data_IF_473530524227
#
_entry.id   IF_473530524227
#
_cell.length_a   1.000
_cell.length_b   1.000
_cell.length_c   1.000
_cell.angle_alpha   90.00
_cell.angle_beta   90.00
_cell.angle_gamma   90.00
#
_symmetry.space_group_name_H-M   'P 1'
#
loop_
_entity.id
_entity.type
_entity.pdbx_description
1 polymer ?
#
# COMPACT_ATOMS: atom_id res chain seq x y z
N UNK A 1 48.68 22.55 -50.67
CA UNK A 1 48.50 23.50 -49.41
C UNK A 1 47.13 23.31 -48.44
N UNK A 2 47.30 22.89 -47.46
CA UNK A 2 46.39 22.61 -46.31
C UNK A 2 46.16 23.50 -45.69
N UNK A 3 45.01 23.86 -45.21
CA UNK A 3 44.36 25.17 -44.82
C UNK A 3 44.22 24.97 -43.49
N UNK A 4 44.58 25.31 -42.43
CA UNK A 4 44.63 25.09 -41.10
C UNK A 4 44.00 26.06 -40.08
N UNK A 5 42.31 26.18 -39.70
CA UNK A 5 41.67 26.89 -39.35
C UNK A 5 41.44 27.32 -37.72
N UNK A 6 42.60 28.01 -37.79
CA UNK A 6 42.42 28.90 -36.10
C UNK A 6 40.80 29.01 -35.17
N UNK A 7 40.80 28.51 -34.36
CA UNK A 7 39.06 28.80 -33.62
C UNK A 7 39.73 29.20 -33.21
N UNK A 8 39.36 30.80 -32.54
CA UNK A 8 39.48 31.17 -30.90
C UNK A 8 38.77 30.44 -29.51
N UNK A 9 38.79 30.26 -28.59
CA UNK A 9 39.29 30.20 -27.50
C UNK A 9 38.82 31.23 -26.46
N UNK A 10 37.47 31.58 -26.40
CA UNK A 10 37.12 32.48 -25.31
C UNK A 10 37.34 31.65 -23.89
N UNK A 11 37.97 32.74 -22.97
CA UNK A 11 38.26 32.12 -21.71
C UNK A 11 36.79 33.03 -21.20
N UNK A 12 35.77 32.36 -20.53
CA UNK A 12 34.62 33.55 -19.95
C UNK A 12 35.25 33.25 -18.52
N UNK A 13 35.37 34.42 -17.43
CA UNK A 13 35.41 34.83 -16.36
C UNK A 13 33.99 34.95 -15.80
N UNK A 14 33.43 34.12 -15.14
CA UNK A 14 31.96 34.97 -14.38
C UNK A 14 32.58 35.47 -13.13
N UNK A 15 32.40 36.59 -13.20
CA UNK A 15 32.17 37.86 -12.03
C UNK A 15 30.78 37.45 -11.18
N UNK A 16 30.88 36.33 -10.73
CA UNK A 16 29.80 35.84 -9.81
C UNK A 16 29.25 37.34 -8.97
N UNK A 17 28.25 38.11 -8.74
CA UNK A 17 27.96 39.19 -8.03
C UNK A 17 27.72 39.05 -6.73
N UNK A 18 28.03 38.71 -5.60
CA UNK A 18 27.57 38.36 -4.64
C UNK A 18 25.98 38.55 -3.82
N UNK A 19 25.14 39.82 -4.64
CA UNK A 19 24.40 40.10 -4.55
C UNK A 19 23.02 39.32 -4.30
N UNK A 20 23.19 38.21 -5.70
CA UNK A 20 21.93 37.49 -5.71
C UNK A 20 21.73 36.27 -4.62
N UNK A 21 23.05 35.54 -4.25
CA UNK A 21 22.71 34.47 -3.11
C UNK A 21 21.99 34.91 -1.96
N UNK A 22 21.78 36.78 -1.53
CA UNK A 22 21.27 36.62 -0.21
C UNK A 22 19.87 36.96 -0.74
N UNK A 23 19.07 36.99 -1.57
CA UNK A 23 17.93 37.00 -2.21
C UNK A 23 17.18 35.65 -2.00
N UNK A 24 17.85 34.46 -2.09
CA UNK A 24 17.90 33.44 -2.20
C UNK A 24 17.68 32.50 -0.96
N UNK A 25 18.78 33.15 -0.20
CA UNK A 25 18.75 32.71 1.03
C UNK A 25 17.18 33.19 1.81
N UNK A 26 16.84 34.44 1.55
CA UNK A 26 15.70 35.28 2.34
C UNK A 26 14.15 34.05 1.67
N UNK A 27 14.44 33.75 0.47
CA UNK A 27 12.75 33.29 0.27
C UNK A 27 12.83 32.17 0.82
N UNK A 28 14.04 31.21 0.78
CA UNK A 28 14.32 29.89 1.27
C UNK A 28 13.72 29.75 2.94
N UNK A 29 14.14 31.20 3.80
CA UNK A 29 13.70 30.46 5.08
C UNK A 29 12.46 31.12 5.20
N UNK A 30 11.58 31.86 4.32
CA UNK A 30 10.10 31.98 4.21
C UNK A 30 9.53 30.40 3.90
N UNK A 31 9.75 30.27 2.95
CA UNK A 31 9.36 28.79 2.19
C UNK A 31 9.57 28.17 3.72
N UNK A 32 10.35 27.89 4.47
CA UNK A 32 10.73 26.46 5.70
C UNK A 32 9.59 27.52 6.78
N UNK A 33 9.53 28.47 7.08
CA UNK A 33 8.92 29.02 8.22
C UNK A 33 7.26 28.64 7.41
N UNK A 34 6.49 28.74 6.62
CA UNK A 34 5.48 28.55 5.82
C UNK A 34 4.77 26.96 6.36
N UNK A 35 5.77 26.47 6.09
CA UNK A 35 5.93 25.00 5.89
C UNK A 35 5.53 24.56 7.42
N UNK A 36 7.07 24.83 8.34
CA UNK A 36 6.23 24.69 10.14
C UNK A 36 5.07 24.91 10.39
N UNK A 37 4.51 26.05 9.67
CA UNK A 37 3.16 26.42 10.45
C UNK A 37 2.18 25.60 9.87
N UNK A 38 2.52 25.02 8.42
CA UNK A 38 1.23 24.29 8.02
C UNK A 38 1.28 22.61 8.87
N UNK A 39 2.43 22.56 9.08
CA UNK A 39 2.64 21.01 9.84
C UNK A 39 1.86 21.27 11.29
N UNK A 40 2.18 22.17 11.95
CA UNK A 40 1.45 22.56 12.96
C UNK A 40 0.14 22.59 12.77
N UNK A 41 -0.69 23.10 12.05
CA UNK A 41 -1.98 23.26 11.88
C UNK A 41 -2.75 21.83 11.46
N UNK A 42 -1.95 20.90 10.81
CA UNK A 42 -2.49 19.21 10.68
C UNK A 42 -2.52 19.23 11.85
N UNK A 43 -1.49 19.27 12.91
CA UNK A 43 -1.19 18.25 14.13
C UNK A 43 -2.33 18.99 15.10
N UNK A 44 -2.77 20.08 14.85
CA UNK A 44 -3.97 20.30 16.05
C UNK A 44 -5.19 19.97 15.31
N UNK A 45 -4.88 20.24 13.86
CA UNK A 45 -6.60 19.62 13.07
C UNK A 45 -6.68 17.75 13.91
N UNK A 46 -5.91 17.30 13.75
CA UNK A 46 -5.58 16.02 14.12
C UNK A 46 -5.66 15.15 15.59
N UNK A 47 -5.49 16.31 16.36
CA UNK A 47 -5.92 16.54 17.85
C UNK A 47 -7.32 16.70 17.73
N UNK A 48 -7.87 17.81 17.37
CA UNK A 48 -9.31 17.96 17.55
C UNK A 48 -10.04 16.67 17.05
N UNK A 49 -9.92 16.21 16.18
CA UNK A 49 -10.71 14.80 15.46
C UNK A 49 -10.43 13.75 16.27
N UNK A 50 -9.41 13.18 16.98
CA UNK A 50 -9.21 12.61 18.42
C UNK A 50 -10.19 12.53 19.14
N UNK A 51 -10.41 13.63 19.51
CA UNK A 51 -11.42 14.11 21.40
C UNK A 51 -12.79 14.22 20.62
N UNK A 52 -13.51 14.28 19.43
CA UNK A 52 -14.69 13.90 18.94
C UNK A 52 -14.88 12.46 19.05
N UNK A 53 -14.29 11.22 18.49
CA UNK A 53 -14.26 9.93 18.15
C UNK A 53 -14.24 9.71 20.09
N UNK A 54 -13.83 9.92 20.81
CA UNK A 54 -13.60 8.98 22.38
C UNK A 54 -15.62 9.83 23.28
N UNK A 55 -16.60 10.99 22.68
CA UNK A 55 -17.43 11.27 23.18
C UNK A 55 -18.50 10.58 22.55
N UNK A 56 -18.54 9.87 21.46
CA UNK A 56 -19.11 9.13 20.52
C UNK A 56 -19.58 7.60 20.97
N UNK A 57 -18.35 7.23 21.85
CA UNK A 57 -18.24 5.77 22.21
C UNK A 57 -18.83 5.69 23.22
N UNK A 58 -19.16 6.17 24.33
CA UNK A 58 -20.10 6.50 25.79
C UNK A 58 -21.49 6.38 25.35
N UNK A 59 -22.39 6.70 24.15
CA UNK A 59 -23.58 6.94 24.14
C UNK A 59 -24.61 5.20 23.57
N UNK A 60 -24.01 4.91 22.95
CA UNK A 60 -24.21 3.49 22.04
C UNK A 60 -24.36 2.01 23.03
N UNK A 61 -24.16 2.30 23.73
CA UNK A 61 -24.70 0.86 24.35
C UNK A 61 -26.12 0.84 24.85
N UNK A 62 -27.03 0.53 24.45
CA UNK A 62 -28.00 -0.04 23.60
C UNK A 62 -28.58 -0.84 22.66
N UNK A 63 -28.60 -1.94 22.73
CA UNK A 63 -29.52 -2.64 22.49
C UNK A 63 -28.94 -3.38 20.34
N UNK A 64 -28.08 -3.76 20.12
CA UNK A 64 -28.03 -4.92 18.83
C UNK A 64 -28.13 -5.95 19.31
N UNK A 65 -29.39 -7.11 19.28
CA UNK A 65 -29.48 -8.51 19.72
C UNK A 65 -29.16 -9.26 18.57
N UNK A 66 -27.92 -9.98 18.92
CA UNK A 66 -27.57 -10.65 17.33
C UNK A 66 -28.04 -11.31 17.40
N UNK A 67 -28.39 -12.37 16.88
CA UNK A 67 -28.63 -14.14 16.80
C UNK A 67 -27.83 -14.52 17.67
N UNK A 68 -28.15 -15.41 18.17
CA UNK A 68 -26.91 -16.22 19.20
C UNK A 68 -26.37 -17.29 17.82
N UNK A 69 -25.64 -17.13 17.10
CA UNK A 69 -25.52 -18.15 16.64
C UNK A 69 -25.28 -19.75 17.62
N UNK A 70 -25.96 -20.80 17.45
CA UNK A 70 -26.09 -21.47 18.20
C UNK A 70 -25.32 -22.73 17.11
N UNK A 71 -23.60 -22.30 16.77
CA UNK A 71 -22.66 -23.48 16.53
C UNK A 71 -22.16 -24.21 17.16
N UNK A 72 -22.83 -24.56 18.61
CA UNK A 72 -21.52 -25.42 19.32
C UNK A 72 -22.12 -26.55 19.71
N UNK A 73 -23.54 -27.28 19.34
CA UNK A 73 -24.14 -28.53 19.80
C UNK A 73 -24.01 -29.40 18.64
N UNK A 74 -23.32 -29.20 17.83
CA UNK A 74 -23.44 -30.02 17.05
C UNK A 74 -21.75 -31.05 16.57
N UNK A 75 -21.00 -31.19 17.66
CA UNK A 75 -19.47 -31.43 17.04
C UNK A 75 -19.62 -32.85 17.65
N UNK A 76 -20.53 -33.87 18.33
CA UNK A 76 -20.42 -35.38 18.66
C UNK A 76 -21.60 -36.42 17.43
N UNK A 77 -21.56 -35.48 16.43
CA UNK A 77 -21.83 -36.12 15.47
C UNK A 77 -20.72 -36.94 14.78
N UNK A 78 -20.60 -38.61 14.81
CA UNK A 78 -19.72 -39.05 14.67
C UNK A 78 -19.42 -39.36 12.79
N UNK A 79 -19.04 -38.42 12.05
CA UNK A 79 -18.57 -37.86 10.81
C UNK A 79 -17.82 -39.20 10.55
N UNK A 80 -18.30 -40.33 9.99
CA UNK A 80 -18.09 -41.40 9.15
C UNK A 80 -16.74 -40.98 8.44
N UNK A 81 -15.38 -41.34 8.64
CA UNK A 81 -14.38 -41.13 7.56
C UNK A 81 -14.79 -41.65 6.90
N UNK A 82 -14.94 -41.36 5.78
CA UNK A 82 -15.12 -41.74 4.28
C UNK A 82 -15.98 -41.10 2.83
N UNK A 83 -17.00 -40.22 3.82
CA UNK A 83 -17.58 -39.53 2.91
C UNK A 83 -18.17 -37.99 3.22
N UNK A 84 -16.57 -37.39 3.62
CA UNK A 84 -17.20 -35.57 3.08
C UNK A 84 -16.88 -35.33 1.60
N UNK A 85 -18.63 -35.24 1.55
CA UNK A 85 -18.44 -34.77 -0.16
C UNK A 85 -18.43 -33.24 0.04
N UNK A 86 -17.04 -32.85 -0.05
CA UNK A 86 -16.73 -31.55 -0.21
C UNK A 86 -17.21 -31.16 -1.35
N UNK A 87 -18.82 -30.49 -1.15
CA UNK A 87 -19.81 -29.57 -2.09
C UNK A 87 -18.65 -28.10 -2.33
N UNK A 88 -18.06 -28.38 -3.82
CA UNK A 88 -17.49 -27.61 -4.04
C UNK A 88 -19.06 -26.21 -4.29
N UNK A 89 -18.17 -25.28 -3.24
CA UNK A 89 -19.25 -24.28 -3.02
C UNK A 89 -19.53 -23.35 -4.11
N UNK A 90 -19.05 -23.71 -5.13
CA UNK A 90 -19.03 -22.68 -6.25
C UNK A 90 -18.88 -23.38 -7.66
N UNK A 91 -19.98 -23.20 -8.52
CA UNK A 91 -20.09 -24.22 -10.15
C UNK A 91 -18.98 -23.53 -10.76
N UNK A 92 -17.87 -23.60 -10.90
CA UNK A 92 -16.35 -23.24 -11.65
C UNK A 92 -16.78 -23.22 -13.55
N UNK A 93 -17.68 -24.14 -13.71
CA UNK A 93 -17.86 -24.03 -14.90
C UNK A 93 -18.84 -23.09 -15.74
N UNK A 94 -19.81 -23.09 -14.86
CA UNK A 94 -21.19 -21.69 -15.09
C UNK A 94 -20.57 -20.10 -15.39
N UNK A 95 -19.40 -20.03 -14.14
CA UNK A 95 -18.18 -19.31 -14.27
C UNK A 95 -17.80 -19.31 -15.65
N UNK A 96 -16.69 -19.70 -15.93
CA UNK A 96 -15.93 -20.41 -17.03
C UNK A 96 -16.70 -19.86 -18.60
N UNK A 97 -18.16 -20.71 -18.57
CA UNK A 97 -18.74 -20.67 -19.35
C UNK A 97 -18.86 -18.60 -19.56
N UNK A 98 -19.51 -18.20 -18.49
CA UNK A 98 -19.87 -16.87 -18.58
C UNK A 98 -18.98 -15.37 -18.74
N UNK A 99 -17.61 -16.43 -18.60
CA UNK A 99 -16.49 -15.35 -18.94
C UNK A 99 -15.83 -15.43 -20.12
N UNK A 100 -16.35 -17.16 -20.70
CA UNK A 100 -16.22 -16.94 -22.49
C UNK A 100 -17.37 -16.46 -23.20
N UNK A 101 -18.29 -15.96 -22.54
CA UNK A 101 -19.50 -15.19 -23.39
C UNK A 101 -19.71 -13.62 -23.39
N UNK A 102 -18.59 -13.10 -22.11
CA UNK A 102 -18.80 -11.95 -22.06
C UNK A 102 -17.56 -11.26 -23.23
N UNK A 103 -17.69 -10.23 -23.29
CA UNK A 103 -16.45 -9.39 -23.97
C UNK A 103 -16.27 -7.62 -23.35
N UNK A 104 -14.83 -7.62 -23.67
CA UNK A 104 -14.49 -6.45 -22.88
C UNK A 104 -14.09 -5.49 -24.16
N UNK A 105 -14.18 -4.12 -23.92
CA UNK A 105 -13.95 -2.87 -24.85
C UNK A 105 -12.80 -2.05 -24.60
N UNK A 106 -11.87 -1.93 -25.11
CA UNK A 106 -11.09 -0.44 -24.43
C UNK A 106 -11.23 0.49 -24.84
N UNK A 107 -11.61 1.93 -24.81
CA UNK A 107 -11.94 3.32 -25.21
C UNK A 107 -11.36 4.01 -24.95
N UNK A 108 -10.14 4.52 -25.77
CA UNK A 108 -8.99 5.40 -25.62
C UNK A 108 -9.69 6.68 -25.12
N UNK A 109 -8.98 7.45 -24.23
CA UNK A 109 -9.27 9.12 -24.43
C UNK A 109 -8.12 9.72 -24.31
N UNK A 110 -7.80 9.90 -25.31
CA UNK A 110 -6.57 10.37 -25.88
C UNK A 110 -7.27 11.83 -26.51
N UNK A 111 -8.07 12.69 -25.59
CA UNK A 111 -8.40 13.96 -26.03
C UNK A 111 -7.70 15.09 -25.09
N UNK A 112 -7.46 16.15 -25.41
CA UNK A 112 -7.10 17.35 -24.92
C UNK A 112 -7.40 17.86 -23.43
N UNK A 113 -7.23 18.02 -22.38
CA UNK A 113 -7.94 17.35 -21.30
C UNK A 113 -8.81 18.38 -20.93
N UNK A 114 -9.05 19.78 -21.50
CA UNK A 114 -9.81 20.70 -21.31
C UNK A 114 -11.26 20.70 -22.26
N UNK A 115 -11.30 19.17 -23.00
CA UNK A 115 -12.37 18.96 -23.96
C UNK A 115 -12.52 17.23 -24.24
N UNK A 116 -12.97 17.07 -23.17
CA UNK A 116 -13.36 15.94 -22.83
C UNK A 116 -14.79 15.96 -23.05
N UNK A 117 -15.48 14.78 -24.14
CA UNK A 117 -17.04 14.49 -24.84
C UNK A 117 -17.95 14.56 -23.43
N UNK A 118 -19.02 14.95 -23.34
CA UNK A 118 -19.70 14.51 -22.31
C UNK A 118 -20.40 13.14 -22.21
N UNK A 119 -19.79 12.18 -23.70
CA UNK A 119 -19.85 11.04 -23.28
C UNK A 119 -18.89 10.24 -22.58
N UNK A 120 -18.16 10.87 -22.60
CA UNK A 120 -16.64 10.75 -21.93
C UNK A 120 -16.15 10.94 -20.83
N UNK A 121 -17.61 11.51 -20.04
CA UNK A 121 -17.03 12.73 -18.74
C UNK A 121 -16.88 11.65 -17.44
N UNK A 122 -17.37 10.81 -17.61
CA UNK A 122 -18.30 10.39 -16.80
C UNK A 122 -18.56 8.31 -16.90
N UNK A 123 -18.28 7.62 -15.90
CA UNK A 123 -18.34 6.11 -16.19
C UNK A 123 -19.74 5.87 -16.12
N UNK A 124 -20.89 6.81 -15.73
CA UNK A 124 -22.40 6.59 -15.81
C UNK A 124 -22.69 6.97 -17.81
N UNK A 125 -21.97 8.44 -18.00
CA UNK A 125 -22.78 8.54 -19.51
C UNK A 125 -21.78 7.67 -20.49
N UNK A 126 -20.65 7.16 -20.63
CA UNK A 126 -20.41 6.17 -20.82
C UNK A 126 -20.91 4.83 -21.23
N UNK A 127 -21.30 4.54 -19.78
CA UNK A 127 -22.44 3.42 -19.56
C UNK A 127 -23.80 3.63 -20.81
N UNK A 128 -24.50 5.02 -20.13
CA UNK A 128 -25.20 4.98 -21.35
C UNK A 128 -25.28 4.99 -22.77
N UNK A 129 -24.31 6.13 -23.22
CA UNK A 129 -23.80 5.49 -24.93
C UNK A 129 -23.89 4.00 -25.26
N UNK A 130 -22.67 3.24 -24.63
CA UNK A 130 -22.61 2.01 -24.95
C UNK A 130 -23.97 1.22 -24.48
N UNK A 131 -25.00 1.32 -23.87
CA UNK A 131 -26.34 0.50 -23.69
C UNK A 131 -27.21 0.59 -25.10
N UNK A 132 -27.15 1.62 -25.65
CA UNK A 132 -27.72 1.52 -26.90
C UNK A 132 -26.78 0.41 -27.93
N UNK A 133 -25.92 -0.02 -27.58
CA UNK A 133 -25.54 -1.10 -28.78
C UNK A 133 -25.73 -2.71 -27.92
N UNK A 134 -26.33 -3.10 -26.43
CA UNK A 134 -26.19 -3.95 -25.24
C UNK A 134 -25.88 -4.01 -24.22
N UNK A 135 -25.90 -4.75 -23.73
CA UNK A 135 -26.02 -4.92 -22.18
C UNK A 135 -24.73 -4.78 -21.76
N UNK A 136 -24.44 -4.06 -20.62
CA UNK A 136 -23.34 -3.09 -20.24
C UNK A 136 -22.85 -3.28 -18.76
N UNK A 137 -22.66 -4.62 -18.61
CA UNK A 137 -22.20 -5.23 -16.81
C UNK A 137 -21.42 -4.45 -16.04
N UNK A 138 -19.99 -3.73 -16.48
CA UNK A 138 -19.38 -3.18 -15.65
C UNK A 138 -18.33 -1.98 -16.74
N UNK A 139 -18.47 -1.14 -15.88
CA UNK A 139 -17.46 -0.30 -16.79
C UNK A 139 -16.15 0.53 -15.52
N UNK A 140 -15.00 0.64 -16.17
CA UNK A 140 -13.95 1.06 -15.36
C UNK A 140 -12.97 1.95 -15.96
N UNK A 141 -12.83 3.20 -15.34
CA UNK A 141 -11.78 4.28 -15.89
C UNK A 141 -10.48 4.03 -15.64
N UNK A 142 -9.59 4.04 -16.47
CA UNK A 142 -8.08 3.68 -16.52
C UNK A 142 -7.32 5.25 -16.21
N UNK A 143 -6.12 5.68 -15.64
CA UNK A 143 -5.62 6.14 -15.02
C UNK A 143 -4.38 5.82 -15.20
N UNK A 144 -3.64 7.10 -16.12
CA UNK A 144 -2.24 6.93 -15.96
C UNK A 144 -1.74 8.32 -14.52
N UNK A 145 0.01 7.84 -13.86
CA UNK A 145 -0.20 9.02 -12.91
C UNK A 145 1.14 9.60 -13.65
N UNK A 146 1.05 11.01 -14.18
CA UNK A 146 2.32 11.95 -14.38
C UNK A 146 2.42 12.69 -13.28
N UNK A 147 3.28 12.91 -12.82
CA UNK A 147 3.77 13.33 -11.76
C UNK A 147 2.96 12.79 -10.51
N UNK A 148 2.30 14.38 -9.68
CA UNK A 148 1.47 14.29 -8.68
C UNK A 148 0.10 14.53 -9.14
N UNK A 149 -0.38 14.47 -10.74
CA UNK A 149 -1.41 14.29 -10.88
C UNK A 149 -2.22 12.89 -11.88
N UNK A 150 -3.59 12.31 -11.49
CA UNK A 150 -4.06 11.63 -11.96
C UNK A 150 -4.29 12.09 -13.33
N UNK A 151 -4.10 11.15 -14.33
CA UNK A 151 -4.71 11.56 -15.75
C UNK A 151 -5.50 10.33 -16.57
N UNK A 152 -7.27 10.39 -16.65
CA UNK A 152 -7.52 8.93 -17.15
C UNK A 152 -7.10 9.41 -18.51
N UNK A 153 -6.81 7.91 -18.93
CA UNK A 153 -6.15 7.27 -20.71
C UNK A 153 -7.41 6.84 -21.58
N UNK A 154 -8.31 6.43 -20.70
CA UNK A 154 -9.38 5.33 -21.46
C UNK A 154 -10.59 4.90 -20.23
N UNK A 155 -11.09 3.83 -20.81
CA UNK A 155 -11.85 2.74 -19.90
C UNK A 155 -12.24 1.68 -20.98
N UNK A 156 -12.61 0.82 -19.83
CA UNK A 156 -12.64 -0.91 -20.33
C UNK A 156 -14.48 -0.86 -19.74
N UNK A 157 -15.04 -1.35 -20.77
CA UNK A 157 -16.48 -1.45 -20.88
C UNK A 157 -16.58 -3.00 -20.94
N UNK A 158 -17.14 -3.50 -20.12
CA UNK A 158 -17.78 -4.97 -20.49
C UNK A 158 -19.23 -5.30 -20.78
N UNK A 159 -19.18 -6.00 -21.92
CA UNK A 159 -20.61 -6.80 -22.29
C UNK A 159 -20.64 -7.82 -22.18
N UNK A 160 -22.12 -8.04 -22.03
CA UNK A 160 -22.98 -9.17 -21.43
C UNK A 160 -22.31 -10.26 -22.76
N UNK A 161 -22.33 -9.67 -24.30
CA UNK A 161 -22.13 -10.62 -25.22
C UNK A 161 -20.70 -10.12 -25.98
N UNK A 162 -19.82 -11.31 -25.99
CA UNK A 162 -18.44 -10.96 -26.69
C UNK A 162 -18.61 -10.69 -28.15
N UNK A 163 -19.86 -10.85 -28.71
CA UNK A 163 -20.23 -10.68 -30.22
C UNK A 163 -20.86 -9.23 -29.91
N UNK A 164 -21.18 -8.58 -29.82
CA UNK A 164 -21.60 -7.14 -29.68
C UNK A 164 -20.63 -6.49 -28.87
N UNK A 165 -19.86 -6.51 -27.88
CA UNK A 165 -18.42 -6.32 -28.07
C UNK A 165 -17.35 -5.81 -28.97
N UNK A 166 -17.87 -6.78 -29.97
CA UNK A 166 -16.94 -7.07 -30.79
C UNK A 166 -17.41 -5.85 -32.28
N UNK A 167 -18.81 -5.90 -32.62
CA UNK A 167 -19.33 -5.34 -33.18
C UNK A 167 -19.39 -3.66 -32.80
N UNK A 168 -19.46 -3.54 -31.81
CA UNK A 168 -19.26 -1.95 -31.08
C UNK A 168 -18.03 -1.54 -31.25
N UNK A 169 -16.60 -2.47 -31.24
CA UNK A 169 -15.26 -1.96 -31.59
C UNK A 169 -15.23 -1.82 -32.61
N UNK A 170 -16.21 -2.25 -33.52
CA UNK A 170 -15.60 -2.61 -34.92
C UNK A 170 -16.24 -1.10 -36.05
N UNK A 171 -17.71 -0.50 -35.11
CA UNK A 171 -18.78 0.43 -35.43
C UNK A 171 -17.99 1.97 -34.53
N UNK A 172 -17.60 1.55 -33.64
CA UNK A 172 -17.33 2.76 -32.79
C UNK A 172 -15.51 3.48 -33.31
N UNK A 173 -14.81 2.51 -33.45
CA UNK A 173 -13.62 2.85 -33.72
C UNK A 173 -13.31 3.72 -35.26
N UNK A 174 -13.14 4.95 -34.94
CA UNK A 174 -13.03 5.67 -35.79
C UNK A 174 -14.08 6.26 -36.30
N UNK A 175 -15.15 6.33 -35.59
CA UNK A 175 -16.09 7.12 -35.77
C UNK A 175 -16.45 8.58 -34.73
N UNK A 176 -16.73 9.53 -35.39
CA UNK A 176 -16.79 10.99 -35.08
C UNK A 176 -17.39 10.95 -33.73
N UNK A 177 -17.05 11.39 -33.03
CA UNK A 177 -17.61 11.75 -31.37
C UNK A 177 -18.76 12.46 -31.42
N UNK A 178 -19.04 13.28 -32.39
CA UNK A 178 -20.38 14.06 -32.24
C UNK A 178 -20.37 14.95 -33.96
N UNK A 179 -21.72 15.19 -34.68
CA UNK A 179 -21.49 15.83 -35.53
C UNK A 179 -20.48 16.88 -36.02
N UNK A 180 -20.65 17.80 -34.51
CA UNK A 180 -19.95 19.20 -33.82
C UNK A 180 -18.37 18.21 -34.49
N UNK A 181 -17.77 17.60 -33.77
CA UNK A 181 -16.80 17.24 -33.18
C UNK A 181 -16.19 16.58 -34.00
N UNK A 182 -14.50 16.69 -34.54
CA UNK A 182 -14.25 15.60 -35.93
C UNK A 182 -13.05 15.00 -35.12
N UNK A 183 -13.28 15.04 -33.93
CA UNK A 183 -12.25 13.88 -33.35
C UNK A 183 -13.18 12.51 -33.40
N UNK A 184 -12.30 11.72 -33.29
CA UNK A 184 -13.00 9.91 -33.32
C UNK A 184 -12.54 9.32 -32.22
N UNK A 185 -13.47 7.81 -32.01
CA UNK A 185 -13.03 7.62 -30.92
C UNK A 185 -11.80 6.62 -31.04
N UNK A 186 -10.63 6.25 -30.57
CA UNK A 186 -10.54 4.93 -30.87
C UNK A 186 -10.94 3.56 -29.65
N UNK A 187 -11.33 2.86 -30.49
CA UNK A 187 -12.01 1.73 -29.56
C UNK A 187 -11.23 0.33 -29.90
N UNK A 188 -10.58 -0.40 -29.03
CA UNK A 188 -10.01 -1.99 -29.13
C UNK A 188 -10.82 -2.58 -28.61
N UNK A 189 -11.16 -4.00 -29.23
CA UNK A 189 -11.43 -5.08 -28.44
C UNK A 189 -10.43 -6.42 -28.53
N UNK A 190 -10.98 -6.83 -26.59
CA UNK A 190 -9.95 -7.40 -25.72
C UNK A 190 -10.10 -8.64 -25.60
N UNK A 191 -9.77 -9.76 -26.91
CA UNK A 191 -10.45 -10.83 -26.69
C UNK A 191 -10.19 -12.06 -25.39
N UNK A 192 -8.99 -11.49 -25.18
CA UNK A 192 -8.58 -12.61 -24.00
C UNK A 192 -8.14 -11.12 -21.98
N UNK A 193 -9.37 -10.20 -21.98
CA UNK A 193 -9.48 -9.49 -21.05
C UNK A 193 -9.42 -9.99 -19.30
N UNK A 194 -8.62 -10.05 -18.94
CA UNK A 194 -8.55 -10.05 -17.09
C UNK A 194 -8.75 -9.29 -16.65
N UNK A 195 -10.28 -8.87 -15.30
CA UNK A 195 -9.92 -7.78 -14.70
C UNK A 195 -9.40 -7.58 -13.66
N UNK A 196 -8.54 -8.77 -13.33
CA UNK A 196 -7.66 -9.12 -12.51
C UNK A 196 -6.19 -7.87 -12.83
N UNK A 197 -6.12 -8.21 -14.13
CA UNK A 197 -5.15 -7.18 -14.82
C UNK A 197 -4.94 -5.37 -14.43
N UNK A 198 -6.29 -5.48 -14.06
CA UNK A 198 -7.00 -4.12 -14.33
C UNK A 198 -6.71 -3.52 -12.76
N UNK A 199 -5.73 -2.77 -12.81
CA UNK A 199 -5.58 -2.23 -10.97
C UNK A 199 -4.46 -2.77 -10.53
N UNK A 200 -3.88 -4.08 -10.93
CA UNK A 200 -2.97 -4.83 -10.53
C UNK A 200 -1.76 -3.69 -10.18
N UNK A 201 -1.09 -3.03 -11.10
CA UNK A 201 -0.38 -2.12 -11.30
C UNK A 201 -0.04 -1.30 -10.32
N UNK A 202 -1.49 -0.35 -9.94
CA UNK A 202 -1.91 0.55 -9.01
C UNK A 202 -2.07 0.07 -7.87
N UNK A 203 -2.37 -1.11 -7.37
CA UNK A 203 -2.35 -1.78 -6.26
C UNK A 203 -0.69 -2.77 -5.47
N UNK A 204 0.36 -2.97 -6.61
CA UNK A 204 1.57 -3.48 -6.71
C UNK A 204 1.80 -2.00 -5.98
N UNK A 205 1.97 -1.17 -6.95
CA UNK A 205 2.12 0.30 -6.49
C UNK A 205 2.13 0.42 -5.40
N UNK A 206 1.17 0.65 -4.52
CA UNK A 206 0.23 0.52 -3.59
C UNK A 206 1.15 -0.09 -2.31
N UNK A 207 1.55 -1.37 -2.50
CA UNK A 207 1.86 -2.15 -1.45
C UNK A 207 3.10 -1.97 -1.75
N UNK A 208 4.56 -1.54 -2.71
CA UNK A 208 6.00 -1.46 -2.60
C UNK A 208 5.48 0.15 -1.73
N UNK A 209 4.15 0.86 -1.84
CA UNK A 209 4.86 2.33 -1.16
C UNK A 209 4.55 2.34 0.42
N UNK A 210 3.69 0.97 0.47
CA UNK A 210 3.21 0.65 2.05
C UNK A 210 4.88 0.15 2.55
N UNK A 211 4.88 -0.73 2.19
CA UNK A 211 6.77 -1.36 2.59
C UNK A 211 7.64 -0.79 2.68
N UNK A 212 7.89 0.45 1.47
CA UNK A 212 9.07 1.19 1.71
C UNK A 212 8.48 2.53 3.02
N UNK A 213 7.50 2.76 3.21
CA UNK A 213 7.12 3.67 3.96
C UNK A 213 7.16 2.76 5.56
N UNK A 214 7.14 1.84 5.99
CA UNK A 214 7.22 0.83 6.72
C UNK A 214 8.78 1.04 7.15
N UNK A 215 9.60 0.10 5.85
CA UNK A 215 10.76 0.41 6.27
C UNK A 215 11.28 1.44 7.22
N UNK A 216 11.52 2.71 5.72
CA UNK A 216 11.54 4.01 6.26
C UNK A 216 11.26 3.78 7.77
N UNK A 217 10.03 3.99 8.35
CA UNK A 217 9.91 4.22 9.82
C UNK A 217 10.73 3.39 10.66
N UNK A 218 10.88 2.12 10.21
CA UNK A 218 11.53 1.21 11.41
C UNK A 218 13.25 1.81 11.57
N UNK A 219 13.57 2.16 10.08
CA UNK A 219 14.79 3.10 9.95
C UNK A 219 14.57 4.26 11.26
N UNK A 220 13.88 4.76 10.55
CA UNK A 220 13.72 6.10 11.57
C UNK A 220 13.73 6.29 13.62
N UNK A 221 12.91 4.92 13.06
CA UNK A 221 12.98 4.52 15.11
C UNK A 221 13.95 4.05 15.67
N UNK A 222 15.13 3.12 14.66
CA UNK A 222 16.13 2.96 14.99
C UNK A 222 17.74 3.78 15.06
N UNK A 223 17.27 4.65 14.61
CA UNK A 223 18.18 6.15 14.81
C UNK A 223 17.50 6.82 16.04
N UNK A 224 16.34 7.08 16.47
CA UNK A 224 16.14 7.81 17.54
C UNK A 224 16.38 6.92 18.87
N UNK A 225 16.52 5.73 18.40
CA UNK A 225 16.79 5.33 19.93
C UNK A 225 18.56 4.99 19.75
N UNK A 226 19.07 4.88 19.22
CA UNK A 226 20.56 5.14 18.69
C UNK A 226 21.21 6.30 19.32
N UNK A 227 20.19 7.82 18.63
CA UNK A 227 20.55 8.95 19.38
C UNK A 227 20.04 8.71 21.16
N UNK A 228 19.26 8.53 21.27
CA UNK A 228 18.47 8.36 23.05
C UNK A 228 19.81 7.72 23.75
N UNK A 229 20.35 6.50 23.09
CA UNK A 229 21.29 5.62 23.62
C UNK A 229 22.65 6.66 23.84
N UNK A 230 23.08 7.43 22.89
CA UNK A 230 24.38 8.14 22.73
C UNK A 230 24.40 9.33 23.33
N UNK A 231 23.37 9.84 23.93
CA UNK A 231 22.69 11.20 24.75
C UNK A 231 22.84 10.57 26.40
N UNK A 232 22.31 9.48 26.54
CA UNK A 232 22.54 8.66 27.79
C UNK A 232 23.88 7.96 28.28
N UNK A 233 24.32 7.50 27.25
CA UNK A 233 26.19 7.38 27.57
C UNK A 233 27.13 8.68 27.60
N UNK A 234 26.98 10.04 27.23
CA UNK A 234 27.30 11.11 27.13
C UNK A 234 27.23 11.35 29.05
N UNK A 235 26.13 11.33 29.10
CA UNK A 235 25.51 11.96 30.60
C UNK A 235 26.11 10.79 31.71
N UNK A 236 26.16 10.28 31.78
CA UNK A 236 26.71 8.97 32.43
C UNK A 236 28.35 9.50 32.31
N UNK A 237 29.21 9.89 31.51
CA UNK A 237 30.55 10.25 31.36
C UNK A 237 30.57 11.78 32.09
N UNK A 238 30.01 12.56 31.70
CA UNK A 238 29.77 13.48 32.43
C UNK A 238 29.80 13.42 34.22
N UNK A 239 28.61 12.22 34.41
CA UNK A 239 28.02 12.36 36.00
C UNK A 239 29.58 11.53 36.79
N UNK A 240 30.36 10.31 35.97
CA UNK A 240 31.85 9.87 36.23
C UNK A 240 32.53 11.09 36.80
N UNK A 241 33.11 11.96 36.16
CA UNK A 241 33.60 13.12 36.42
C UNK A 241 33.56 14.17 37.47
N UNK A 242 31.91 14.08 38.02
CA UNK A 242 32.07 14.18 39.41
C UNK A 242 32.41 13.27 40.52
N UNK A 243 33.67 13.47 41.25
CA UNK A 243 33.90 12.86 42.02
C UNK A 243 33.12 12.84 42.99
N UNK A 244 32.94 11.27 43.37
CA UNK A 244 31.88 11.62 44.47
C UNK A 244 32.62 11.57 45.96
N UNK A 245 32.20 12.93 45.89
CA UNK A 245 32.51 13.41 47.62
C UNK A 245 32.01 12.35 48.41
N UNK A 246 31.77 11.08 48.44
CA UNK A 246 31.14 10.15 49.63
C UNK A 246 31.83 10.11 50.39
N UNK A 247 31.45 10.71 51.44
CA UNK A 247 31.28 10.06 53.04
C UNK A 247 30.72 8.74 53.61
N UNK A 248 30.38 7.87 52.15
CA UNK A 248 29.10 6.74 52.30
C UNK A 248 30.72 5.34 52.51
N UNK A 249 30.23 5.18 54.15
CA UNK A 249 30.88 4.16 54.48
C UNK A 249 30.31 2.71 54.14
N UNK A 250 31.12 2.04 53.34
CA UNK A 250 30.70 0.92 52.88
C UNK A 250 30.81 0.10 53.73
N UNK A 251 29.32 -0.11 55.02
CA UNK A 251 29.46 -1.36 55.82
C UNK A 251 29.19 -2.54 54.79
N UNK A 252 30.30 -3.22 54.59
CA UNK A 252 30.34 -4.63 54.27
C UNK A 252 29.23 -5.59 54.82
N UNK A 253 28.39 -5.56 54.83
CA UNK A 253 27.46 -6.61 55.35
C UNK A 253 27.14 -7.69 54.05
N UNK A 254 27.94 -8.87 54.28
CA UNK A 254 28.55 -10.07 53.06
C UNK A 254 27.07 -10.48 52.11
N UNK A 255 27.75 -10.44 51.16
CA UNK A 255 26.99 -10.70 50.40
C UNK A 255 26.82 -11.95 50.51
N UNK A 256 25.65 -13.15 50.21
CA UNK A 256 25.55 -14.12 50.75
C UNK A 256 25.36 -14.74 49.26
N UNK A 257 26.49 -15.25 48.74
CA UNK A 257 26.40 -16.05 47.38
C UNK A 257 25.03 -16.75 47.58
N UNK A 258 24.06 -16.72 46.87
CA UNK A 258 22.96 -17.80 46.73
C UNK A 258 24.19 -18.44 45.61
N UNK A 259 24.09 -19.15 45.54
CA UNK A 259 25.08 -20.72 44.69
C UNK A 259 23.83 -20.72 43.85
N UNK A 260 23.93 -20.99 42.78
CA UNK A 260 22.57 -21.56 41.51
C UNK A 260 23.13 -22.98 41.35
N UNK A 261 22.71 -23.63 42.01
CA UNK A 261 22.47 -24.74 41.68
C UNK A 261 20.81 -25.56 41.14
N UNK A 262 20.02 -24.44 41.33
CA UNK A 262 18.41 -25.24 41.05
C UNK A 262 18.72 -24.07 40.05
N UNK A 263 18.45 -24.31 38.42
CA UNK A 263 18.28 -24.04 37.11
C UNK A 263 17.71 -25.49 36.72
N UNK A 264 16.92 -26.35 37.06
CA UNK A 264 16.58 -27.06 36.05
C UNK A 264 15.05 -26.98 35.70
N UNK A 265 14.97 -25.92 35.09
CA UNK A 265 13.60 -25.05 34.62
C UNK A 265 13.84 -25.20 32.89
N UNK A 266 14.61 -25.24 32.17
CA UNK A 266 15.05 -25.39 30.90
C UNK A 266 15.20 -26.68 29.93
N UNK A 267 14.74 -27.50 30.66
CA UNK A 267 15.17 -28.86 29.87
C UNK A 267 13.79 -29.81 29.08
N UNK A 268 12.16 -28.99 29.76
CA UNK A 268 11.30 -29.21 29.32
C UNK A 268 10.76 -29.19 27.70
N UNK A 269 11.54 -28.11 27.62
CA UNK A 269 11.08 -27.84 25.99
C UNK A 269 12.12 -28.86 25.09
N UNK A 270 10.55 -30.16 24.51
CA UNK A 270 11.29 -31.13 23.30
C UNK A 270 11.52 -30.25 21.89
N UNK A 271 11.73 -28.75 22.06
CA UNK A 271 11.96 -28.55 20.43
C UNK A 271 13.42 -29.00 19.80
N UNK A 272 14.53 -29.29 20.95
CA UNK A 272 15.89 -29.26 20.43
C UNK A 272 16.36 -30.79 20.55
N UNK A 273 15.47 -32.01 20.68
CA UNK A 273 15.95 -33.30 20.61
C UNK A 273 15.75 -33.42 18.98
N UNK A 274 17.12 -33.93 18.77
CA UNK A 274 17.23 -34.54 17.61
C UNK A 274 16.29 -35.66 17.44
N UNK A 275 16.02 -35.60 15.94
CA UNK A 275 15.02 -37.25 15.72
C UNK A 275 15.71 -38.41 16.10
N UNK A 276 17.10 -38.41 16.34
CA UNK A 276 17.75 -40.03 16.58
C UNK A 276 17.71 -40.43 18.09
N UNK A 277 17.35 -39.36 18.37
CA UNK A 277 17.17 -40.07 20.06
C UNK A 277 15.56 -40.18 20.36
N UNK A 278 14.82 -40.85 19.47
CA UNK A 278 13.25 -41.20 20.19
C UNK A 278 13.47 -42.53 19.49
N UNK A 279 13.93 -43.01 18.56
CA UNK A 279 14.05 -44.61 18.10
C UNK A 279 14.59 -45.51 19.07
N UNK A 280 15.27 -45.12 19.93
CA UNK A 280 16.12 -45.90 20.94
C UNK A 280 15.06 -46.19 22.16
N UNK A 281 14.27 -45.21 22.35
CA UNK A 281 13.13 -45.36 23.45
C UNK A 281 12.00 -46.58 23.00
N UNK A 282 11.76 -46.68 21.81
CA UNK A 282 10.79 -47.20 21.38
C UNK A 282 11.37 -48.89 21.41
N UNK A 283 12.76 -49.08 21.49
CA UNK A 283 13.66 -50.47 21.78
C UNK A 283 13.58 -51.18 23.47
N UNK A 284 13.41 -50.56 24.16
CA UNK A 284 13.50 -50.83 25.70
C UNK A 284 12.36 -51.08 26.58
N UNK A 285 10.72 -50.96 25.45
CA UNK A 285 10.10 -51.33 26.24
C UNK A 285 9.40 -52.69 25.78
N UNK A 286 10.40 -53.55 25.35
CA UNK A 286 9.92 -54.93 24.10
C UNK A 286 10.75 -56.16 25.12
N UNK A 287 11.09 -55.46 26.45
CA UNK A 287 11.56 -57.14 27.31
C UNK A 287 11.07 -57.12 28.47
#
# INVERSE_FOLDING_TARGET
MRNVIQTPTFSITEIISDSEEEAEKEDFIKQKQLEEERISQLLEDSKKKRKRKTNDEENSKKKSKLPSLNIMDNFDEEVKPGQVKISKPFDYEALKQSEQSRGVVYISTDFPKNQCPPTLKDDRSLKRMLSEFGEVSRVESKYEKRGLKKFRIGYFAEFADKNTAKKVAITLNGSPVSRSDSRVYNVKFMPNFEWSEVGEDEELQKMKRKLLKAEVQKELKTIKEFKKNKKWSESIKQNKTSQPQSNFRFNQKGFIRHEHTDTTHIDTLNIFTSKDSQEKKLQSNNK
#
